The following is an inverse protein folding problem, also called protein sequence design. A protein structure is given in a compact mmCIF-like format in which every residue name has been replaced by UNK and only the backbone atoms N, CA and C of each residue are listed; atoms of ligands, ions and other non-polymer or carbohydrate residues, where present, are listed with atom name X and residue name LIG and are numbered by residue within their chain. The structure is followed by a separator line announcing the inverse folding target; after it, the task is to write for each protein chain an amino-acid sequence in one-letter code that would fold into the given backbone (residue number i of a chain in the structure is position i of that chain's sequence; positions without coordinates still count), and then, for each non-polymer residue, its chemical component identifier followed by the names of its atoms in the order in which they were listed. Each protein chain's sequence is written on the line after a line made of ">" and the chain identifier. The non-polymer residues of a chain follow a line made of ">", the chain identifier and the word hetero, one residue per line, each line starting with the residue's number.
data_IF_253952483027
#
_entry.id   IF_253952483027
#
_cell.length_a   1.000
_cell.length_b   1.000
_cell.length_c   1.000
_cell.angle_alpha   90.00
_cell.angle_beta   90.00
_cell.angle_gamma   90.00
#
_symmetry.space_group_name_H-M   'P 1'
#
loop_
_entity.id
_entity.type
_entity.pdbx_description
1 polymer ?
#
# COMPACT_ATOMS: atom_id res chain seq x y z
N UNK A 1 29.21 -20.24 6.71
CA UNK A 1 27.72 -20.35 6.42
C UNK A 1 26.39 -20.19 6.76
N UNK A 2 26.91 -20.54 7.99
CA UNK A 2 26.15 -19.95 9.26
C UNK A 2 25.72 -18.55 9.33
N UNK A 3 26.84 -17.87 9.52
CA UNK A 3 26.78 -16.19 9.44
C UNK A 3 26.08 -15.45 8.00
N UNK A 4 26.20 -15.85 6.77
CA UNK A 4 25.68 -15.34 5.53
C UNK A 4 23.97 -15.67 5.97
N UNK A 5 23.56 -17.12 5.71
CA UNK A 5 22.06 -17.00 6.49
C UNK A 5 21.61 -16.04 7.72
N UNK A 6 22.10 -15.73 9.15
CA UNK A 6 21.57 -14.88 9.71
C UNK A 6 21.52 -14.25 9.16
N UNK A 7 22.84 -12.85 8.27
CA UNK A 7 22.83 -12.01 7.48
C UNK A 7 21.39 -11.71 6.74
N UNK A 8 21.01 -12.63 6.08
CA UNK A 8 20.55 -12.55 5.13
C UNK A 8 19.19 -12.47 5.87
N UNK A 9 18.56 -13.51 6.87
CA UNK A 9 17.47 -13.18 7.69
C UNK A 9 16.59 -11.87 7.99
N UNK A 10 18.30 -11.17 8.88
CA UNK A 10 17.71 -10.06 9.50
C UNK A 10 17.38 -9.21 8.35
N UNK A 11 18.08 -8.66 7.45
CA UNK A 11 17.82 -8.03 6.56
C UNK A 11 16.12 -8.19 6.00
N UNK A 12 15.78 -9.62 5.58
CA UNK A 12 14.45 -9.74 5.28
C UNK A 12 13.73 -8.99 5.92
N UNK A 13 13.98 -9.63 7.88
CA UNK A 13 13.06 -8.93 8.55
C UNK A 13 12.88 -7.95 8.74
N UNK A 14 13.86 -7.04 8.59
CA UNK A 14 14.05 -5.07 8.36
C UNK A 14 13.34 -4.81 7.12
N UNK A 15 13.39 -5.35 6.18
CA UNK A 15 12.86 -4.86 4.91
C UNK A 15 11.43 -5.27 5.21
N UNK A 16 10.68 -6.12 5.37
CA UNK A 16 9.28 -6.43 6.05
C UNK A 16 8.82 -5.25 6.94
N UNK A 17 9.63 -5.12 7.94
CA UNK A 17 9.12 -4.33 8.47
C UNK A 17 8.97 -2.79 8.08
N UNK A 18 10.54 -2.34 7.36
CA UNK A 18 10.10 -1.14 6.61
C UNK A 18 9.22 -0.80 5.64
N UNK A 19 8.54 -2.14 5.35
CA UNK A 19 7.41 -2.06 4.20
C UNK A 19 6.21 -1.74 5.28
N UNK A 20 5.60 -2.74 6.29
CA UNK A 20 4.36 -2.51 7.47
C UNK A 20 4.60 -0.91 7.63
N UNK A 21 5.84 -0.16 8.13
CA UNK A 21 5.43 1.13 8.57
C UNK A 21 5.61 2.14 7.45
N UNK A 22 5.74 1.29 6.33
CA UNK A 22 5.61 2.69 5.42
C UNK A 22 4.23 2.65 4.81
N UNK A 23 3.94 1.10 5.03
CA UNK A 23 1.89 1.00 4.89
C UNK A 23 1.36 2.00 5.42
N UNK A 24 1.66 1.67 7.24
CA UNK A 24 0.62 2.08 7.97
C UNK A 24 0.84 3.74 7.70
N UNK A 25 2.14 4.37 7.65
CA UNK A 25 2.51 5.95 6.93
C UNK A 25 1.48 6.44 6.00
N UNK A 26 1.74 5.88 4.79
CA UNK A 26 0.57 5.78 3.37
C UNK A 26 -1.04 5.81 4.16
N UNK A 27 -1.50 4.93 4.81
CA UNK A 27 -2.96 4.61 5.59
C UNK A 27 -3.57 6.06 5.87
N UNK A 28 -2.70 6.75 6.51
CA UNK A 28 -3.23 8.07 6.95
C UNK A 28 -3.41 8.91 5.95
N UNK A 29 -2.30 9.02 5.14
CA UNK A 29 -2.37 10.23 3.88
C UNK A 29 -3.23 9.61 3.08
N UNK A 30 -4.10 8.71 2.85
CA UNK A 30 -5.20 8.34 2.03
C UNK A 30 -6.43 8.11 2.50
N UNK A 31 -6.64 7.99 4.30
CA UNK A 31 -7.57 8.39 4.90
C UNK A 31 -7.66 10.53 4.45
N UNK A 32 -6.45 11.03 4.40
CA UNK A 32 -6.55 12.60 4.73
C UNK A 32 -7.30 13.12 2.97
N UNK A 33 -6.83 11.89 1.89
CA UNK A 33 -6.95 12.09 0.42
C UNK A 33 -8.70 11.70 0.36
N UNK A 34 -8.84 10.75 0.92
CA UNK A 34 -10.55 10.32 0.54
C UNK A 34 -11.28 11.26 1.08
N UNK A 35 -10.73 11.97 2.54
CA UNK A 35 -12.03 12.82 3.20
C UNK A 35 -11.88 14.00 2.11
N UNK A 36 -10.40 14.23 1.75
CA UNK A 36 -10.70 15.67 0.33
C UNK A 36 -11.49 15.09 -0.94
N UNK A 37 -12.01 14.10 -1.34
CA UNK A 37 -12.31 13.07 -2.28
C UNK A 37 -13.89 13.66 -2.16
N UNK A 38 -14.34 13.27 -0.88
CA UNK A 38 -15.86 13.55 -0.43
C UNK A 38 -15.57 14.79 -0.24
N UNK A 39 -14.85 15.55 -0.36
CA UNK A 39 -15.19 17.37 -0.16
C UNK A 39 -15.48 17.41 -1.49
N UNK A 40 -15.33 16.93 -2.30
CA UNK A 40 -14.44 17.53 -3.83
C UNK A 40 -13.77 18.27 -4.18
N UNK A 41 -12.85 17.93 -3.77
CA UNK A 41 -11.37 18.70 -3.87
C UNK A 41 -10.49 17.76 -3.96
N UNK A 42 -10.75 16.75 -4.65
CA UNK A 42 -9.39 15.91 -5.09
C UNK A 42 -8.84 16.61 -6.30
N UNK A 43 -9.03 17.34 -6.94
CA UNK A 43 -8.36 17.74 -8.04
C UNK A 43 -7.18 18.51 -7.90
N UNK A 44 -7.67 19.21 -6.49
CA UNK A 44 -6.36 20.00 -5.64
C UNK A 44 -5.49 19.15 -5.77
N UNK A 45 -5.60 17.93 -5.01
CA UNK A 45 -4.71 16.72 -5.02
C UNK A 45 -4.18 15.91 -6.18
N UNK A 46 -4.31 16.09 -7.25
CA UNK A 46 -3.96 15.17 -8.28
C UNK A 46 -2.14 14.71 -8.38
N UNK A 47 -1.55 15.56 -8.08
CA UNK A 47 -0.22 15.51 -7.76
C UNK A 47 0.09 14.19 -6.48
N UNK A 48 -0.34 14.81 -5.53
CA UNK A 48 -0.52 13.85 -4.12
C UNK A 48 -0.75 12.41 -4.66
N UNK A 49 -1.87 12.64 -4.85
CA UNK A 49 -2.55 11.28 -5.68
C UNK A 49 -1.96 9.96 -6.28
N UNK A 50 -1.24 10.79 -7.20
CA UNK A 50 -0.20 10.06 -8.57
C UNK A 50 1.16 9.93 -7.57
N UNK A 51 1.95 10.67 -6.40
CA UNK A 51 2.69 9.77 -5.49
C UNK A 51 2.36 9.01 -4.79
N UNK A 52 1.10 8.67 -4.16
CA UNK A 52 0.94 8.00 -3.41
C UNK A 52 0.59 6.87 -4.19
N UNK A 53 0.00 6.84 -5.43
CA UNK A 53 0.10 5.55 -6.38
C UNK A 53 0.83 5.17 -6.43
N UNK A 54 2.21 5.54 -7.06
CA UNK A 54 3.86 5.47 -7.51
C UNK A 54 4.02 4.83 -6.10
N UNK A 55 4.10 5.17 -4.79
CA UNK A 55 4.63 4.87 -3.75
C UNK A 55 4.16 3.46 -3.29
N UNK A 56 2.55 3.39 -3.32
CA UNK A 56 1.91 1.46 -2.88
C UNK A 56 2.73 0.46 -4.20
N UNK A 57 2.52 1.50 -5.39
CA UNK A 57 3.04 0.40 -6.90
C UNK A 57 4.50 -0.06 -5.78
N UNK A 58 5.59 1.09 -5.87
CA UNK A 58 6.64 0.64 -5.41
C UNK A 58 6.77 -0.99 -3.97
N UNK A 59 6.09 -0.31 -3.09
CA UNK A 59 5.89 -1.42 -2.57
C UNK A 59 5.43 -2.63 -2.18
N UNK A 60 4.40 -3.27 -3.41
CA UNK A 60 3.98 -4.16 -4.10
C UNK A 60 5.10 -4.46 -4.45
N UNK A 61 6.39 -4.05 -5.76
CA UNK A 61 7.22 -4.32 -6.41
C UNK A 61 8.34 -4.95 -5.40
N UNK A 62 8.70 -4.46 -4.11
CA UNK A 62 9.83 -4.50 -3.17
C UNK A 62 9.09 -5.80 -2.81
N UNK A 63 7.35 -6.36 -1.82
CA UNK A 63 7.15 -7.49 -2.00
C UNK A 63 7.18 -9.00 -2.71
N UNK A 64 6.99 -8.40 -3.81
CA UNK A 64 7.02 -9.36 -5.20
C UNK A 64 8.80 -9.98 -5.40
N UNK A 65 9.55 -9.03 -4.86
CA UNK A 65 10.93 -9.24 -4.96
C UNK A 65 11.11 -10.16 -4.27
N UNK A 66 10.79 -10.63 -3.10
CA UNK A 66 10.88 -10.89 -1.86
C UNK A 66 10.58 -13.02 -2.56
N UNK A 67 11.51 -14.00 -2.76
CA UNK A 67 11.13 -14.92 -2.96
C UNK A 67 10.61 -15.91 -1.78
N UNK A 68 9.14 -16.19 -2.46
CA UNK A 68 8.52 -17.07 -1.16
C UNK A 68 9.31 -18.46 -0.46
N UNK A 69 10.55 -18.82 -1.27
CA UNK A 69 11.85 -20.25 -0.39
C UNK A 69 12.26 -19.13 0.60
N UNK A 70 12.89 -18.08 0.23
CA UNK A 70 13.63 -17.35 1.71
C UNK A 70 12.98 -16.65 2.46
N UNK A 71 11.48 -16.21 1.67
CA UNK A 71 10.31 -15.92 3.02
C UNK A 71 9.86 -17.42 3.86
N UNK A 72 9.98 -18.17 3.35
CA UNK A 72 9.47 -19.56 4.14
C UNK A 72 10.63 -20.25 5.36
N UNK A 73 12.13 -20.48 4.20
CA UNK A 73 13.19 -20.46 5.12
C UNK A 73 13.57 -19.47 6.47
N UNK A 74 13.10 -18.26 6.27
CA UNK A 74 13.10 -17.26 7.31
C UNK A 74 12.48 -17.67 8.25
N UNK A 75 11.10 -18.27 8.20
CA UNK A 75 10.03 -18.07 9.36
C UNK A 75 9.51 -16.74 8.67
N UNK A 76 9.34 -16.11 7.76
CA UNK A 76 8.59 -14.95 7.96
C UNK A 76 7.55 -15.05 7.40
N UNK A 77 7.00 -16.31 6.53
CA UNK A 77 5.50 -15.96 5.92
C UNK A 77 4.47 -15.71 6.55
N UNK A 78 4.18 -15.63 7.76
CA UNK A 78 3.13 -14.81 8.31
C UNK A 78 3.50 -13.20 7.98
N UNK A 79 4.41 -13.02 8.34
CA UNK A 79 4.86 -11.20 8.29
C UNK A 79 4.56 -10.71 7.11
N UNK A 80 5.38 -11.85 6.12
CA UNK A 80 4.92 -11.21 4.90
C UNK A 80 3.22 -11.12 4.26
N UNK A 81 2.74 -12.21 4.52
CA UNK A 81 1.03 -12.06 4.32
C UNK A 81 0.67 -11.00 4.93
N UNK A 82 1.25 -10.42 6.01
CA UNK A 82 0.45 -9.33 7.28
C UNK A 82 0.89 -7.65 6.23
N UNK A 83 2.04 -7.50 5.84
CA UNK A 83 3.20 -6.67 4.98
C UNK A 83 2.16 -6.70 3.59
N UNK A 84 2.18 -7.86 2.79
CA UNK A 84 0.95 -7.78 1.49
C UNK A 84 -0.62 -7.21 1.35
N UNK A 85 -1.34 -7.92 3.01
CA UNK A 85 -2.42 -7.13 3.40
C UNK A 85 -2.59 -5.80 3.37
N UNK A 86 -1.33 -5.39 3.96
CA UNK A 86 -1.20 -4.01 4.31
C UNK A 86 -0.95 -3.05 3.12
N UNK A 87 -0.05 -3.28 2.23
CA UNK A 87 0.11 -2.72 1.18
C UNK A 87 -1.29 -3.24 0.25
N UNK A 88 -1.98 -4.35 0.13
CA UNK A 88 -3.52 -4.46 -0.32
C UNK A 88 -4.11 -3.00 0.03
N UNK A 89 -4.00 -3.08 1.53
CA UNK A 89 -5.40 -2.22 1.86
C UNK A 89 -5.04 -0.54 1.27
N UNK A 90 -3.79 -0.35 1.37
CA UNK A 90 -3.69 1.04 0.66
C UNK A 90 -4.07 1.18 -1.25
N UNK A 91 -3.43 0.22 -1.39
CA UNK A 91 -4.30 0.24 -2.95
C UNK A 91 -5.46 -0.07 -2.95
N UNK A 92 -6.23 -0.92 -2.58
CA UNK A 92 -7.69 -0.49 -2.23
C UNK A 92 -8.08 0.95 -2.18
N UNK A 93 -7.88 1.52 -1.46
CA UNK A 93 -8.35 2.84 -1.13
C UNK A 93 -8.22 3.47 -1.98
N UNK A 94 -6.72 3.48 -2.61
CA UNK A 94 -6.58 4.28 -4.04
C UNK A 94 -6.97 3.90 -5.40
N UNK A 95 -7.82 3.02 -5.22
CA UNK A 95 -8.78 2.28 -6.43
C UNK A 95 -10.10 3.46 -6.08
N UNK A 96 -10.47 3.28 -5.03
CA UNK A 96 -11.80 4.14 -4.54
C UNK A 96 -12.03 5.72 -5.00
N UNK A 97 -10.64 6.25 -4.97
CA UNK A 97 -10.18 7.84 -5.30
C UNK A 97 -10.71 7.63 -6.90
N UNK A 98 -10.67 6.92 -7.26
CA UNK A 98 -10.41 6.62 -9.27
C UNK A 98 -11.64 6.25 -9.78
N UNK A 99 -12.92 5.97 -8.98
CA UNK A 99 -13.90 5.83 -9.27
C UNK A 99 -14.72 7.65 -9.58
N UNK A 100 -15.25 7.49 -10.91
CA UNK A 100 -15.97 9.25 -11.03
C UNK A 100 -16.84 9.30 -9.89
N UNK A 101 -17.14 10.56 -9.56
CA UNK A 101 -17.51 11.09 -8.48
C UNK A 101 -19.26 11.29 -8.99
N UNK A 102 -19.52 10.01 -10.08
CA UNK A 102 -21.05 10.41 -10.69
C UNK A 102 -21.72 9.22 -11.55
N UNK A 103 -22.32 8.50 -9.61
CA UNK A 103 -23.16 7.68 -10.52
C UNK A 103 -24.61 7.61 -8.94
N UNK A 104 -24.56 8.86 -8.27
CA UNK A 104 -25.77 9.13 -7.63
C UNK A 104 -26.53 9.84 -8.88
N UNK A 105 -28.15 9.28 -8.31
CA UNK A 105 -29.15 9.49 -9.63
C UNK A 105 -29.19 11.13 -9.58
N UNK A 106 -29.20 11.52 -10.80
CA UNK A 106 -29.57 12.85 -11.01
C UNK A 106 -31.71 12.65 -11.13
N UNK A 107 -31.63 13.09 -9.77
CA UNK A 107 -33.57 13.33 -9.42
C UNK A 107 -33.62 14.57 -10.56
N UNK A 108 -33.98 14.35 -11.99
CA UNK A 108 -34.54 15.23 -12.66
C UNK A 108 -35.52 15.25 -11.90
N UNK A 109 -36.04 17.03 -11.72
CA UNK A 109 -37.40 17.68 -11.67
C UNK A 109 -37.88 18.42 -13.07
N UNK A 110 -38.56 17.88 -13.31
CA UNK A 110 -39.24 17.89 -14.65
C UNK A 110 -40.60 17.54 -14.53
#
# INVERSE_FOLDING_TARGET
>A
MADVVVLKHVRLTRALLAIEMAAASLDGELVALRTAGQAGLLGDYAEEATLLRTYVRTLRVLLQAMTPDEVDEAGLSERHALAEAAVGRCAAALRVLDLPAGSGPISGTA
#
